data_IF_994276087863
#
_entry.id   IF_994276087863
#
_cell.length_a   1.000
_cell.length_b   1.000
_cell.length_c   1.000
_cell.angle_alpha   90.00
_cell.angle_beta   90.00
_cell.angle_gamma   90.00
#
_symmetry.space_group_name_H-M   'P 1'
#
loop_
_entity.id
_entity.type
_entity.pdbx_description
1 polymer ?
#
# COMPACT_ATOMS: atom_id res chain seq x y z
N UNK A 1 11.29 -17.24 47.00
CA UNK A 1 10.77 -18.55 47.46
C UNK A 1 10.21 -19.59 45.81
N UNK A 2 10.72 -20.28 45.60
CA UNK A 2 10.14 -21.58 44.41
C UNK A 2 11.74 -21.82 43.50
N UNK A 3 12.72 -22.49 44.32
CA UNK A 3 13.81 -23.15 43.85
C UNK A 3 14.14 -24.31 44.75
N UNK A 4 13.17 -25.10 44.46
CA UNK A 4 13.23 -26.17 45.90
C UNK A 4 12.65 -27.72 45.64
N UNK A 5 12.59 -28.06 44.01
CA UNK A 5 11.71 -29.14 43.68
C UNK A 5 12.18 -30.06 42.67
N UNK A 6 13.53 -29.41 42.46
CA UNK A 6 14.31 -30.36 41.34
C UNK A 6 15.26 -31.14 41.94
N UNK A 7 15.75 -31.56 43.34
CA UNK A 7 16.31 -32.00 44.05
C UNK A 7 15.96 -33.31 45.12
N UNK A 8 14.45 -33.80 44.49
CA UNK A 8 13.91 -35.12 45.24
C UNK A 8 13.88 -36.38 43.96
N UNK A 9 14.00 -35.87 43.16
CA UNK A 9 13.49 -36.98 41.97
C UNK A 9 15.29 -37.63 41.09
N UNK A 10 15.88 -37.60 42.32
CA UNK A 10 17.32 -38.19 41.59
C UNK A 10 17.37 -39.38 43.13
N UNK A 11 16.92 -39.83 43.48
CA UNK A 11 17.41 -40.41 44.78
C UNK A 11 16.29 -41.63 44.89
N UNK A 12 15.37 -42.00 44.02
CA UNK A 12 14.73 -42.77 43.02
C UNK A 12 14.87 -43.62 42.23
N UNK A 13 16.30 -44.08 42.05
CA UNK A 13 16.72 -45.09 40.87
C UNK A 13 17.72 -45.48 40.77
N UNK A 14 17.66 -46.25 42.07
CA UNK A 14 18.34 -47.50 42.83
C UNK A 14 17.66 -48.97 43.66
N UNK A 15 16.88 -49.22 42.93
CA UNK A 15 15.71 -50.47 43.12
C UNK A 15 15.58 -51.00 41.67
N UNK A 16 16.76 -51.00 40.75
CA UNK A 16 16.10 -52.21 39.65
C UNK A 16 16.54 -53.37 40.56
N UNK A 17 15.17 -53.94 40.85
CA UNK A 17 14.68 -55.51 40.68
C UNK A 17 15.33 -56.05 39.42
N UNK A 18 16.75 -56.67 39.27
CA UNK A 18 17.06 -57.23 38.09
C UNK A 18 16.44 -58.69 38.14
N UNK A 19 16.21 -58.24 36.47
CA UNK A 19 15.33 -59.37 35.77
C UNK A 19 15.90 -60.90 35.57
N UNK A 20 17.19 -61.21 36.32
CA UNK A 20 17.87 -62.26 36.44
C UNK A 20 18.55 -62.43 37.46
N UNK A 21 17.95 -62.60 39.24
CA UNK A 21 18.03 -62.69 40.33
C UNK A 21 19.12 -63.94 40.30
N UNK A 22 18.89 -64.60 39.96
CA UNK A 22 19.77 -66.27 40.16
C UNK A 22 21.46 -66.00 39.94
N UNK A 23 21.63 -65.14 38.17
CA UNK A 23 22.60 -65.19 37.51
C UNK A 23 23.56 -64.25 38.41
N UNK A 24 22.48 -62.82 38.74
CA UNK A 24 22.89 -61.89 40.07
C UNK A 24 24.05 -62.24 41.16
N UNK A 25 23.50 -63.04 41.68
CA UNK A 25 24.04 -64.22 42.79
C UNK A 25 25.14 -64.89 42.64
N UNK A 26 25.38 -65.74 40.97
CA UNK A 26 26.63 -66.15 40.95
C UNK A 26 27.67 -65.41 40.29
N UNK A 27 27.47 -64.75 39.75
CA UNK A 27 28.27 -63.45 39.06
C UNK A 27 29.17 -62.51 40.47
N UNK A 28 27.94 -62.54 41.45
CA UNK A 28 28.32 -61.45 42.87
C UNK A 28 29.71 -62.41 43.16
N UNK A 29 30.26 -63.52 43.53
CA UNK A 29 30.63 -64.18 43.93
C UNK A 29 32.27 -63.89 43.12
N UNK A 30 32.26 -63.61 42.41
CA UNK A 30 33.71 -63.28 40.79
C UNK A 30 33.55 -62.22 40.61
N UNK A 31 32.50 -60.89 40.52
CA UNK A 31 32.93 -59.68 40.48
C UNK A 31 33.76 -58.61 41.10
N UNK A 32 34.82 -58.14 40.51
CA UNK A 32 36.25 -57.62 41.25
C UNK A 32 35.93 -55.83 41.32
N UNK A 33 34.28 -55.45 41.39
CA UNK A 33 33.83 -53.89 41.43
C UNK A 33 33.52 -53.34 39.95
N UNK A 34 32.52 -52.86 40.20
CA UNK A 34 32.08 -51.97 38.87
C UNK A 34 31.76 -53.09 37.62
N UNK A 35 30.44 -54.30 37.99
CA UNK A 35 30.28 -55.29 37.27
C UNK A 35 31.39 -55.98 36.50
N UNK A 36 32.14 -56.00 36.25
CA UNK A 36 33.47 -56.74 35.48
C UNK A 36 33.93 -58.14 36.83
N UNK A 37 34.54 -58.97 35.82
CA UNK A 37 35.18 -60.65 36.69
C UNK A 37 36.41 -60.82 35.63
N UNK A 38 37.25 -61.35 36.36
CA UNK A 38 38.66 -61.54 35.52
C UNK A 38 38.05 -62.76 34.52
N UNK A 39 38.70 -62.64 33.33
CA UNK A 39 38.93 -63.55 32.38
C UNK A 39 39.25 -65.05 32.81
N UNK A 40 39.46 -65.41 34.16
CA UNK A 40 40.55 -66.63 34.58
C UNK A 40 38.88 -67.11 35.18
N UNK A 41 38.13 -66.61 35.69
CA UNK A 41 36.82 -67.26 36.24
C UNK A 41 35.59 -67.55 35.08
N UNK A 42 35.79 -67.28 34.04
CA UNK A 42 35.16 -67.54 33.09
C UNK A 42 34.33 -68.87 32.86
N UNK A 43 35.34 -69.83 32.74
CA UNK A 43 35.44 -71.54 33.32
C UNK A 43 34.88 -71.87 34.14
N UNK A 44 34.82 -71.27 35.28
CA UNK A 44 34.76 -71.32 36.86
C UNK A 44 32.82 -70.83 36.68
N UNK A 45 32.37 -69.52 36.32
CA UNK A 45 31.10 -69.19 36.47
C UNK A 45 30.48 -70.01 35.61
N UNK A 46 30.96 -70.72 34.17
CA UNK A 46 29.78 -71.96 33.16
C UNK A 46 29.80 -72.67 33.65
N UNK A 47 30.51 -73.39 34.43
CA UNK A 47 30.46 -74.66 35.58
C UNK A 47 29.30 -74.40 36.94
N UNK A 48 29.51 -73.72 37.44
CA UNK A 48 28.72 -73.27 38.19
C UNK A 48 26.93 -72.97 37.62
N UNK A 49 27.13 -72.32 36.62
CA UNK A 49 25.63 -71.93 35.83
C UNK A 49 25.33 -73.35 35.52
N UNK A 50 26.22 -74.85 35.59
CA UNK A 50 25.69 -75.96 34.97
C UNK A 50 25.78 -76.67 33.46
N UNK A 51 27.32 -75.67 33.17
CA UNK A 51 27.90 -75.63 31.59
C UNK A 51 28.76 -76.14 31.55
N UNK A 52 29.02 -77.23 30.76
CA UNK A 52 30.57 -78.20 30.50
C UNK A 52 31.28 -77.71 29.49
N UNK A 53 32.11 -76.59 29.18
CA UNK A 53 32.55 -75.96 28.18
C UNK A 53 33.68 -76.29 27.73
N UNK A 54 33.96 -77.03 26.47
CA UNK A 54 35.18 -77.54 25.97
C UNK A 54 36.13 -76.16 26.02
N UNK A 55 37.25 -76.61 26.54
CA UNK A 55 38.54 -75.42 26.10
C UNK A 55 38.44 -74.78 24.84
N UNK A 56 37.79 -75.56 23.44
CA UNK A 56 38.23 -74.30 22.61
C UNK A 56 36.59 -73.22 22.99
N UNK A 57 35.93 -73.91 23.56
CA UNK A 57 34.56 -72.81 23.58
C UNK A 57 35.29 -72.14 24.65
N UNK A 58 35.95 -71.95 25.31
CA UNK A 58 36.22 -71.04 26.47
C UNK A 58 37.03 -69.79 25.56
N UNK A 59 38.44 -70.48 24.76
CA UNK A 59 39.23 -69.72 24.34
C UNK A 59 38.58 -69.12 23.12
N UNK A 60 37.07 -69.41 22.43
CA UNK A 60 36.41 -68.43 21.24
C UNK A 60 35.65 -67.50 22.42
N UNK A 61 35.13 -67.43 23.01
CA UNK A 61 34.13 -66.95 24.08
C UNK A 61 35.27 -65.93 24.50
N UNK A 62 36.49 -66.30 25.04
CA UNK A 62 37.31 -64.79 25.41
C UNK A 62 37.94 -64.12 24.24
N UNK A 63 38.08 -64.42 23.20
CA UNK A 63 38.26 -63.49 21.91
C UNK A 63 36.90 -62.65 21.58
N UNK A 64 35.97 -63.38 21.79
CA UNK A 64 34.66 -62.68 21.46
C UNK A 64 34.09 -61.53 22.25
N UNK A 65 34.42 -61.94 24.07
CA UNK A 65 34.52 -60.96 24.63
C UNK A 65 35.16 -59.99 25.36
N UNK A 66 36.77 -60.11 24.94
CA UNK A 66 37.93 -59.55 25.01
C UNK A 66 38.78 -59.48 24.26
N UNK A 67 38.55 -59.32 23.61
CA UNK A 67 38.98 -58.94 21.94
C UNK A 67 40.15 -58.11 22.04
N UNK A 68 40.33 -57.47 23.58
CA UNK A 68 42.03 -55.92 23.49
C UNK A 68 42.53 -56.53 24.45
N UNK A 69 42.44 -57.95 24.94
CA UNK A 69 42.96 -58.85 26.00
C UNK A 69 42.93 -58.08 27.81
N UNK A 70 42.20 -57.18 27.97
CA UNK A 70 42.08 -56.52 29.20
C UNK A 70 42.60 -57.34 30.03
N UNK A 71 42.12 -58.61 30.12
CA UNK A 71 41.45 -59.18 31.52
C UNK A 71 40.69 -59.27 31.92
N UNK A 72 39.46 -58.32 31.63
CA UNK A 72 37.92 -58.02 32.34
C UNK A 72 37.04 -58.28 31.61
N UNK A 73 36.04 -58.98 32.29
CA UNK A 73 35.09 -59.06 30.82
C UNK A 73 33.77 -58.31 31.29
N UNK A 74 32.96 -57.67 31.09
CA UNK A 74 31.92 -57.03 31.80
C UNK A 74 30.56 -58.01 32.06
N UNK A 75 29.75 -57.68 32.76
CA UNK A 75 28.53 -58.40 33.03
C UNK A 75 27.78 -58.50 31.60
N UNK A 76 27.47 -57.45 31.46
CA UNK A 76 26.88 -56.99 30.17
C UNK A 76 26.99 -57.64 28.99
N UNK A 77 28.37 -57.44 28.81
CA UNK A 77 29.02 -58.83 27.25
C UNK A 77 28.73 -59.76 27.76
N UNK A 78 29.34 -60.31 28.82
CA UNK A 78 29.17 -62.04 29.12
C UNK A 78 27.16 -62.25 28.65
N UNK A 79 26.33 -61.50 29.44
CA UNK A 79 25.12 -61.81 29.09
C UNK A 79 24.35 -61.72 27.93
N UNK A 80 25.08 -60.99 27.09
CA UNK A 80 24.57 -60.73 25.38
C UNK A 80 25.69 -61.66 25.18
N UNK A 81 26.68 -61.84 25.05
CA UNK A 81 27.49 -63.69 24.22
C UNK A 81 26.40 -64.92 24.69
N UNK A 82 26.11 -64.85 26.25
CA UNK A 82 25.10 -65.85 26.47
C UNK A 82 24.47 -66.34 25.89
N UNK A 83 23.44 -65.26 25.59
CA UNK A 83 21.94 -65.61 25.07
C UNK A 83 22.07 -65.69 23.91
N UNK A 84 23.02 -65.50 23.19
CA UNK A 84 23.29 -65.70 21.72
C UNK A 84 24.29 -67.39 21.56
N UNK A 85 24.85 -67.64 22.38
CA UNK A 85 25.64 -69.18 22.43
C UNK A 85 24.97 -69.93 23.26
N UNK A 86 24.30 -69.84 24.35
CA UNK A 86 24.15 -71.12 25.22
C UNK A 86 23.49 -71.98 24.70
N UNK A 87 22.71 -72.61 23.59
CA UNK A 87 22.81 -73.54 22.90
C UNK A 87 23.66 -74.48 22.78
N UNK A 88 25.14 -73.62 22.27
CA UNK A 88 25.85 -74.25 21.83
C UNK A 88 27.47 -75.09 22.70
N UNK A 89 26.89 -74.64 23.81
CA UNK A 89 28.02 -75.25 24.77
C UNK A 89 28.30 -76.40 25.06
N UNK A 90 26.78 -77.21 25.16
CA UNK A 90 26.80 -78.62 25.40
C UNK A 90 27.16 -79.66 24.75
N UNK A 91 28.47 -79.64 24.15
CA UNK A 91 28.83 -80.73 23.39
C UNK A 91 30.05 -81.77 24.16
N UNK A 92 29.31 -82.64 24.71
CA UNK A 92 30.29 -83.74 25.14
C UNK A 92 29.10 -85.20 25.03
N UNK A 93 29.66 -86.01 24.29
CA UNK A 93 29.13 -87.54 24.13
C UNK A 93 29.22 -88.51 25.32
N UNK A 94 28.10 -89.32 26.15
CA UNK A 94 28.18 -90.50 26.51
C UNK A 94 28.56 -91.79 25.80
N UNK A 95 29.33 -92.67 26.61
CA UNK A 95 29.56 -93.77 26.50
C UNK A 95 28.37 -94.77 25.76
N UNK A 96 28.64 -95.64 25.39
CA UNK A 96 27.78 -97.11 25.36
C UNK A 96 28.10 -98.71 25.64
N UNK A 97 26.87 -99.38 26.24
CA UNK A 97 27.80 -100.95 26.75
C UNK A 97 26.72 -102.13 25.49
N UNK A 98 27.03 -103.09 25.37
CA UNK A 98 26.43 -103.92 24.20
C UNK A 98 26.38 -104.97 24.79
N UNK A 99 25.23 -105.79 24.53
CA UNK A 99 24.20 -106.83 24.72
C UNK A 99 24.80 -107.88 23.71
N UNK A 100 24.89 -108.98 24.18
CA UNK A 100 25.06 -110.72 23.02
C UNK A 100 23.90 -111.52 23.40
N UNK A 101 23.29 -112.34 22.55
CA UNK A 101 22.09 -113.16 22.53
C UNK A 101 22.36 -114.95 22.37
N UNK A 102 20.92 -115.08 22.74
CA UNK A 102 20.64 -117.00 22.83
C UNK A 102 21.20 -117.51 21.92
N UNK A 103 20.68 -118.92 22.01
CA UNK A 103 19.69 -119.63 21.45
C UNK A 103 19.63 -120.77 22.32
N UNK A 104 18.49 -121.38 22.16
CA UNK A 104 17.74 -122.90 22.03
C UNK A 104 17.06 -123.43 21.09
N UNK A 105 16.82 -124.80 20.55
CA UNK A 105 16.97 -125.52 19.61
C UNK A 105 14.87 -126.28 19.30
N UNK A 106 14.50 -126.46 18.42
CA UNK A 106 12.91 -127.30 18.37
C UNK A 106 12.72 -128.30 17.86
N UNK A 107 11.40 -128.69 17.73
CA UNK A 107 10.89 -129.79 17.23
C UNK A 107 9.27 -130.24 17.62
N UNK A 108 8.64 -129.60 16.51
CA UNK A 108 6.75 -130.20 16.23
C UNK A 108 5.91 -129.43 15.68
N UNK A 109 5.93 -129.29 14.19
CA UNK A 109 5.38 -128.12 13.44
C UNK A 109 4.19 -127.97 13.07
N UNK A 110 3.47 -129.19 12.59
CA UNK A 110 2.40 -129.32 11.35
C UNK A 110 1.06 -129.52 12.03
N UNK A 111 0.54 -129.44 13.44
CA UNK A 111 -0.77 -129.53 13.77
C UNK A 111 -1.02 -127.94 14.39
N UNK A 112 0.23 -127.70 15.06
CA UNK A 112 0.13 -126.05 15.60
C UNK A 112 0.25 -124.83 14.53
N UNK A 113 0.82 -125.35 13.62
CA UNK A 113 0.20 -124.49 12.16
C UNK A 113 -0.73 -123.67 12.19
N UNK A 114 -1.35 -124.39 11.47
CA UNK A 114 -2.72 -124.05 11.22
C UNK A 114 -3.77 -123.52 12.44
N UNK A 115 -3.54 -124.13 13.87
CA UNK A 115 -4.31 -123.07 14.89
C UNK A 115 -3.43 -121.90 15.17
N UNK A 116 -2.05 -122.11 14.95
CA UNK A 116 -1.56 -120.27 15.23
C UNK A 116 -1.99 -119.40 13.78
N UNK A 117 -2.16 -119.94 12.79
CA UNK A 117 -2.20 -119.39 11.37
C UNK A 117 -3.77 -119.21 11.89
N UNK A 118 -4.72 -118.88 12.21
CA UNK A 118 -6.16 -118.78 12.77
C UNK A 118 -5.75 -117.79 13.67
N UNK A 119 -5.33 -118.05 14.99
CA UNK A 119 -4.95 -117.12 16.11
C UNK A 119 -4.20 -115.52 15.87
N UNK A 120 -3.19 -115.95 14.45
CA UNK A 120 -2.69 -114.71 14.17
C UNK A 120 -3.08 -114.05 13.30
N UNK A 121 -4.36 -114.75 12.63
CA UNK A 121 -5.06 -113.87 11.65
C UNK A 121 -6.12 -112.82 12.60
N UNK A 122 -6.76 -113.65 13.64
CA UNK A 122 -7.60 -113.11 14.37
C UNK A 122 -6.82 -111.89 15.39
N UNK A 123 -5.81 -112.15 16.02
CA UNK A 123 -4.86 -111.38 16.71
C UNK A 123 -3.84 -109.81 15.54
N UNK A 124 -4.19 -110.12 14.08
CA UNK A 124 -3.68 -109.31 13.14
C UNK A 124 -5.20 -108.75 13.41
N UNK A 125 -6.22 -108.99 13.32
CA UNK A 125 -7.51 -108.28 12.84
C UNK A 125 -7.87 -107.53 13.83
N UNK A 126 -7.37 -107.77 15.13
CA UNK A 126 -7.23 -106.86 16.78
C UNK A 126 -6.80 -105.93 16.42
N UNK A 127 -5.21 -106.29 16.09
CA UNK A 127 -4.01 -104.84 16.02
C UNK A 127 -4.94 -104.11 14.74
N UNK A 128 -5.12 -104.26 13.65
CA UNK A 128 -5.49 -104.00 12.34
C UNK A 128 -6.93 -102.88 13.31
N UNK A 129 -7.51 -103.38 13.70
CA UNK A 129 -8.66 -102.40 14.40
C UNK A 129 -8.22 -101.56 15.59
N UNK A 130 -7.43 -101.82 16.64
CA UNK A 130 -6.70 -101.16 17.05
C UNK A 130 -5.98 -99.81 16.64
N UNK A 131 -4.84 -100.17 15.60
CA UNK A 131 -4.30 -99.12 15.17
C UNK A 131 -5.47 -98.55 14.05
N UNK A 132 -6.46 -98.80 13.61
CA UNK A 132 -7.31 -97.72 13.26
C UNK A 132 -8.02 -97.00 14.43
N UNK A 133 -8.26 -97.33 15.50
CA UNK A 133 -9.07 -96.84 16.75
C UNK A 133 -8.49 -95.63 16.97
N UNK A 134 -6.69 -95.51 16.79
CA UNK A 134 -5.59 -95.21 17.19
C UNK A 134 -5.11 -93.92 16.27
N UNK A 135 -5.39 -94.44 15.03
CA UNK A 135 -5.48 -93.17 13.80
C UNK A 135 -6.47 -92.78 13.77
N UNK A 136 -8.21 -93.25 14.04
CA UNK A 136 -9.13 -92.15 14.33
C UNK A 136 -8.88 -91.34 15.14
N UNK A 137 -8.73 -91.69 16.52
CA UNK A 137 -8.12 -90.46 17.59
C UNK A 137 -7.33 -89.45 17.11
N UNK A 138 -6.15 -89.76 16.65
CA UNK A 138 -4.87 -89.19 15.98
C UNK A 138 -5.91 -87.96 15.18
N UNK A 139 -6.51 -88.51 14.11
CA UNK A 139 -7.21 -87.72 13.11
C UNK A 139 -8.41 -86.90 14.34
N UNK A 140 -8.70 -87.11 14.78
CA UNK A 140 -9.69 -86.73 15.81
C UNK A 140 -9.07 -85.13 16.49
N UNK A 141 -8.07 -85.76 17.35
CA UNK A 141 -7.22 -84.30 17.88
C UNK A 141 -6.50 -83.53 16.66
N UNK A 142 -6.27 -84.14 15.67
CA UNK A 142 -5.78 -82.95 14.09
C UNK A 142 -7.06 -82.46 13.89
N UNK A 143 -8.14 -82.60 13.74
CA UNK A 143 -9.09 -82.08 13.67
C UNK A 143 -9.56 -80.95 14.15
N UNK A 144 -9.63 -81.48 15.57
CA UNK A 144 -9.91 -79.94 16.92
C UNK A 144 -8.82 -78.98 16.67
N UNK A 145 -7.55 -79.65 16.50
CA UNK A 145 -6.43 -78.45 16.51
C UNK A 145 -6.81 -77.76 15.20
N UNK A 146 -6.46 -78.00 14.09
CA UNK A 146 -7.68 -77.31 13.12
C UNK A 146 -8.66 -76.49 13.21
N UNK A 147 -9.49 -77.11 13.62
CA UNK A 147 -10.81 -76.30 13.90
C UNK A 147 -10.53 -74.95 14.60
N UNK A 148 -9.88 -75.11 16.04
CA UNK A 148 -9.55 -74.15 17.14
C UNK A 148 -8.71 -73.27 16.29
N UNK A 149 -7.59 -73.33 15.11
CA UNK A 149 -7.30 -72.33 14.45
C UNK A 149 -7.73 -72.12 13.36
N UNK A 150 -8.31 -72.25 12.78
CA UNK A 150 -9.49 -72.20 11.68
C UNK A 150 -10.51 -70.65 12.46
N UNK A 151 -10.69 -70.99 13.52
CA UNK A 151 -11.76 -70.04 14.72
C UNK A 151 -10.64 -69.05 15.28
N UNK A 152 -9.85 -69.37 15.72
CA UNK A 152 -8.72 -67.93 15.41
C UNK A 152 -7.96 -67.21 14.68
N UNK A 153 -8.51 -67.88 13.23
CA UNK A 153 -8.13 -67.29 12.57
C UNK A 153 -9.19 -66.35 11.81
N UNK A 154 -10.40 -66.79 12.06
CA UNK A 154 -11.59 -66.34 11.85
C UNK A 154 -11.96 -65.07 12.63
N UNK A 155 -11.54 -65.27 14.12
CA UNK A 155 -11.61 -64.06 15.15
C UNK A 155 -10.61 -62.89 14.52
N UNK A 156 -9.72 -62.90 14.34
CA UNK A 156 -8.69 -62.44 13.69
C UNK A 156 -8.95 -61.25 12.44
N UNK A 157 -9.33 -62.11 11.53
CA UNK A 157 -10.17 -61.62 10.62
C UNK A 157 -11.56 -60.79 10.89
N UNK A 158 -12.22 -61.05 11.55
CA UNK A 158 -13.37 -59.69 11.60
C UNK A 158 -12.66 -59.09 12.69
N UNK A 159 -11.69 -58.71 13.57
CA UNK A 159 -11.12 -57.67 14.20
C UNK A 159 -10.61 -57.11 12.92
N UNK A 160 -9.55 -57.51 12.17
CA UNK A 160 -8.74 -56.72 11.40
C UNK A 160 -10.13 -56.14 10.37
N UNK A 161 -11.13 -56.63 9.85
CA UNK A 161 -12.47 -55.95 9.26
C UNK A 161 -13.51 -54.90 9.72
N UNK A 162 -13.39 -55.25 11.58
CA UNK A 162 -13.59 -54.17 12.50
C UNK A 162 -12.55 -53.10 12.32
N UNK A 163 -11.37 -52.95 12.79
CA UNK A 163 -10.73 -52.05 12.67
C UNK A 163 -10.40 -51.46 11.48
N UNK A 164 -10.68 -51.86 10.43
CA UNK A 164 -11.06 -51.32 8.84
C UNK A 164 -11.64 -50.25 8.50
N UNK A 165 -13.01 -50.90 9.22
CA UNK A 165 -14.37 -50.35 9.19
C UNK A 165 -14.09 -48.89 10.41
N UNK A 166 -13.87 -49.29 11.12
CA UNK A 166 -13.28 -48.28 12.13
C UNK A 166 -12.57 -46.67 10.98
N UNK A 167 -11.20 -47.19 10.94
CA UNK A 167 -9.95 -46.41 10.03
C UNK A 167 -11.47 -45.82 9.02
N UNK A 168 -11.78 -46.49 8.16
CA UNK A 168 -12.73 -45.82 7.37
C UNK A 168 -14.02 -44.63 7.13
N UNK A 169 -14.66 -45.02 9.11
CA UNK A 169 -15.25 -44.25 9.51
C UNK A 169 -14.47 -43.03 9.77
N UNK A 170 -13.73 -42.74 10.24
CA UNK A 170 -12.32 -41.80 10.72
C UNK A 170 -11.88 -41.07 9.81
N UNK A 171 -11.49 -42.21 8.56
CA UNK A 171 -10.89 -41.13 7.26
C UNK A 171 -12.20 -39.99 6.85
N UNK A 172 -13.31 -40.55 6.81
CA UNK A 172 -14.60 -40.26 6.03
C UNK A 172 -14.95 -39.00 7.14
N UNK A 173 -14.87 -38.92 8.57
CA UNK A 173 -15.33 -38.16 9.36
C UNK A 173 -14.31 -36.83 9.62
N UNK A 174 -13.14 -37.14 9.33
CA UNK A 174 -12.06 -36.29 9.18
C UNK A 174 -12.22 -35.39 7.89
N UNK A 175 -12.41 -35.71 6.45
CA UNK A 175 -12.48 -35.83 5.44
C UNK A 175 -13.92 -34.22 5.18
N UNK A 176 -15.19 -34.89 6.02
CA UNK A 176 -15.85 -33.97 5.93
C UNK A 176 -15.43 -32.99 7.22
N UNK A 177 -14.85 -33.35 7.86
CA UNK A 177 -14.55 -31.90 8.84
C UNK A 177 -13.88 -31.08 8.01
N UNK A 178 -12.53 -31.48 7.23
CA UNK A 178 -12.04 -30.61 6.68
C UNK A 178 -12.77 -29.89 5.59
N UNK A 179 -13.80 -30.73 4.70
CA UNK A 179 -14.75 -29.80 3.75
C UNK A 179 -15.29 -28.89 4.36
N UNK A 180 -16.26 -29.20 5.29
CA UNK A 180 -16.81 -28.12 6.01
C UNK A 180 -16.28 -27.11 6.68
N UNK A 181 -14.62 -27.19 7.24
CA UNK A 181 -13.77 -25.70 7.01
C UNK A 181 -13.45 -25.22 6.13
N UNK A 182 -13.11 -25.88 4.91
CA UNK A 182 -12.81 -25.17 3.31
C UNK A 182 -14.16 -24.26 3.23
N UNK A 183 -15.44 -24.80 3.32
CA UNK A 183 -16.87 -24.24 2.75
C UNK A 183 -16.46 -22.91 3.66
N UNK A 184 -16.41 -23.42 5.21
CA UNK A 184 -16.45 -21.95 6.13
C UNK A 184 -15.28 -21.10 5.54
N UNK A 185 -14.33 -21.17 5.44
CA UNK A 185 -13.21 -20.60 4.91
C UNK A 185 -13.77 -19.67 3.77
N UNK A 186 -13.77 -20.19 2.57
CA UNK A 186 -14.81 -19.89 1.41
C UNK A 186 -15.89 -18.59 1.84
N UNK A 187 -16.55 -18.92 2.03
CA UNK A 187 -18.01 -18.73 2.81
C UNK A 187 -17.47 -17.15 3.50
N UNK A 188 -16.41 -17.47 4.58
CA UNK A 188 -16.16 -16.07 4.97
C UNK A 188 -15.31 -15.41 4.22
N UNK A 189 -14.12 -15.68 3.03
CA UNK A 189 -13.53 -14.63 2.22
C UNK A 189 -14.82 -14.41 1.29
N UNK A 190 -15.60 -14.86 0.27
CA UNK A 190 -16.91 -14.48 -0.45
C UNK A 190 -17.69 -13.34 0.81
N UNK A 191 -17.72 -13.04 1.95
CA UNK A 191 -18.22 -12.00 2.93
C UNK A 191 -17.42 -11.20 3.11
N UNK A 192 -16.17 -10.95 3.29
CA UNK A 192 -15.20 -10.10 3.35
C UNK A 192 -15.17 -9.57 1.77
N UNK A 193 -15.20 -10.24 0.61
CA UNK A 193 -15.25 -9.49 -0.55
C UNK A 193 -16.27 -8.41 -0.45
N UNK A 194 -17.93 -9.10 -0.27
CA UNK A 194 -18.98 -8.39 -0.69
C UNK A 194 -18.81 -6.92 0.34
N UNK A 195 -18.60 -7.33 1.61
CA UNK A 195 -18.35 -5.97 2.29
C UNK A 195 -17.55 -5.03 1.83
N UNK A 196 -16.29 -5.32 1.34
CA UNK A 196 -14.77 -4.57 0.42
C UNK A 196 -15.66 -3.50 -0.30
N UNK A 197 -16.57 -4.81 -1.54
CA UNK A 197 -16.58 -3.93 -2.70
C UNK A 197 -17.92 -2.48 -2.34
N UNK A 198 -18.41 -3.11 -1.09
CA UNK A 198 -20.00 -2.54 -0.85
C UNK A 198 -19.22 -1.36 0.05
N UNK A 199 -18.40 -1.44 0.69
CA UNK A 199 -17.40 -0.29 1.48
C UNK A 199 -16.90 0.88 -0.03
N UNK A 200 -15.89 0.01 -0.63
CA UNK A 200 -15.66 0.77 -1.62
C UNK A 200 -16.57 1.89 -2.79
N UNK A 201 -17.95 1.25 -3.03
CA UNK A 201 -18.64 2.24 -3.45
C UNK A 201 -19.14 3.35 -2.46
N UNK A 202 -19.82 2.86 -1.21
CA UNK A 202 -20.02 3.74 -0.73
C UNK A 202 -19.04 4.84 -0.57
N UNK A 203 -17.66 4.32 -0.55
CA UNK A 203 -16.69 5.67 -0.48
C UNK A 203 -17.01 6.32 -1.65
N UNK A 204 -16.45 5.75 -2.69
CA UNK A 204 -17.13 6.16 -4.11
C UNK A 204 -18.01 7.29 -4.16
N UNK A 205 -19.34 7.01 -4.04
CA UNK A 205 -20.22 7.70 -4.50
C UNK A 205 -20.46 9.42 -2.98
N UNK A 206 -19.41 8.96 -1.80
CA UNK A 206 -19.60 9.92 -0.89
C UNK A 206 -17.98 11.12 -1.83
N UNK A 207 -17.41 10.27 -2.20
CA UNK A 207 -16.31 11.20 -3.35
C UNK A 207 -16.73 12.18 -3.82
N UNK A 208 -17.40 11.23 -4.64
CA UNK A 208 -18.67 11.85 -5.90
C UNK A 208 -19.71 13.04 -5.38
N UNK A 209 -20.21 13.00 -4.40
CA UNK A 209 -20.86 14.01 -4.10
C UNK A 209 -20.02 15.41 -3.42
N UNK A 210 -19.25 14.89 -2.63
CA UNK A 210 -18.23 16.12 -2.27
C UNK A 210 -17.98 16.71 -4.03
N UNK A 211 -17.38 15.93 -4.45
CA UNK A 211 -16.98 16.44 -5.57
C UNK A 211 -17.69 17.68 -7.01
N UNK A 212 -19.34 17.15 -6.36
CA UNK A 212 -20.19 17.80 -7.08
C UNK A 212 -20.56 19.33 -6.02
N UNK A 213 -20.67 19.14 -5.09
CA UNK A 213 -20.46 20.17 -3.77
C UNK A 213 -19.40 21.13 -4.81
N UNK A 214 -18.36 20.95 -4.29
CA UNK A 214 -16.87 21.19 -4.71
C UNK A 214 -17.01 22.43 -6.01
N UNK A 215 -17.47 21.28 -7.44
CA UNK A 215 -17.59 21.79 -8.54
C UNK A 215 -18.59 23.08 -8.50
N UNK A 216 -20.17 22.52 -7.80
CA UNK A 216 -20.95 23.75 -7.96
C UNK A 216 -20.59 24.62 -7.13
N UNK A 217 -19.96 25.03 -6.11
CA UNK A 217 -19.73 25.98 -5.19
C UNK A 217 -18.49 27.21 -6.07
N UNK A 218 -17.75 26.01 -6.73
CA UNK A 218 -16.79 26.64 -8.06
C UNK A 218 -17.22 27.76 -9.08
N UNK A 219 -17.78 26.91 -9.34
CA UNK A 219 -18.79 27.46 -10.62
C UNK A 219 -19.72 28.87 -10.10
N UNK A 220 -20.17 28.71 -8.90
CA UNK A 220 -20.60 30.19 -8.62
C UNK A 220 -19.92 31.07 -8.09
N UNK A 221 -18.38 30.99 -7.94
CA UNK A 221 -17.66 31.72 -7.48
C UNK A 221 -17.18 32.59 -9.05
N UNK A 222 -17.02 31.61 -9.71
CA UNK A 222 -16.57 32.21 -11.44
C UNK A 222 -17.47 32.98 -11.83
N UNK A 223 -18.79 32.41 -11.96
CA UNK A 223 -19.97 33.14 -11.94
C UNK A 223 -19.59 34.84 -11.63
N UNK A 224 -20.23 35.08 -10.17
CA UNK A 224 -20.01 36.04 -9.34
C UNK A 224 -18.89 36.88 -9.90
N UNK A 225 -17.93 36.20 -10.25
CA UNK A 225 -16.26 37.10 -10.78
C UNK A 225 -17.03 37.63 -12.44
N UNK A 226 -17.31 36.62 -13.02
CA UNK A 226 -17.89 37.19 -14.14
C UNK A 226 -18.64 38.42 -14.34
N UNK A 227 -19.59 38.34 -13.34
CA UNK A 227 -21.22 39.23 -13.50
C UNK A 227 -20.29 40.60 -12.79
N UNK A 228 -19.27 40.87 -11.44
CA UNK A 228 -18.49 41.73 -11.18
C UNK A 228 -17.80 42.28 -12.20
N UNK A 229 -17.25 41.66 -13.29
CA UNK A 229 -16.44 42.14 -14.11
C UNK A 229 -17.33 42.97 -15.46
N UNK A 230 -18.04 42.09 -15.74
CA UNK A 230 -19.14 42.80 -16.84
C UNK A 230 -20.25 44.50 -16.13
N UNK A 231 -20.29 44.45 -14.65
CA UNK A 231 -20.59 45.22 -14.34
C UNK A 231 -19.58 46.73 -14.30
N UNK A 232 -18.44 46.47 -14.09
CA UNK A 232 -17.44 47.09 -13.90
C UNK A 232 -17.23 47.67 -15.18
N UNK A 233 -17.51 46.82 -16.08
CA UNK A 233 -17.11 47.14 -17.53
C UNK A 233 -18.00 48.36 -18.25
N UNK A 234 -19.37 47.91 -17.98
CA UNK A 234 -20.85 48.53 -18.20
C UNK A 234 -20.58 50.03 -17.75
N UNK A 235 -20.39 50.05 -16.37
CA UNK A 235 -20.13 51.61 -15.41
C UNK A 235 -18.93 52.30 -15.95
N UNK A 236 -17.78 51.73 -16.62
CA UNK A 236 -16.33 51.86 -17.25
C UNK A 236 -16.90 52.74 -18.60
N UNK A 237 -17.71 52.13 -19.04
CA UNK A 237 -18.32 52.49 -20.51
C UNK A 237 -19.04 53.79 -20.46
N UNK A 238 -20.14 53.64 -19.27
CA UNK A 238 -20.99 55.02 -18.93
C UNK A 238 -20.45 56.21 -18.66
N UNK A 239 -19.00 56.02 -17.92
CA UNK A 239 -18.05 57.14 -17.33
C UNK A 239 -18.10 57.92 -18.24
N UNK A 240 -17.18 56.98 -19.43
CA UNK A 240 -16.37 57.44 -21.05
C UNK A 240 -18.02 57.96 -21.60
N UNK A 241 -18.88 57.61 -22.32
CA UNK A 241 -19.98 58.27 -22.30
C UNK A 241 -20.11 59.83 -22.00
N UNK A 242 -20.39 59.59 -20.87
CA UNK A 242 -20.70 60.68 -20.06
C UNK A 242 -19.66 61.89 -20.19
N UNK A 243 -18.68 61.68 -19.95
CA UNK A 243 -17.30 63.00 -20.37
C UNK A 243 -17.03 62.92 -21.75
N UNK A 244 -17.91 62.00 -22.79
CA UNK A 244 -17.41 62.30 -24.40
C UNK A 244 -18.55 63.54 -24.00
N UNK A 245 -19.73 63.32 -23.75
CA UNK A 245 -20.86 64.19 -23.67
C UNK A 245 -20.63 65.58 -23.18
N UNK A 246 -19.69 65.36 -21.93
CA UNK A 246 -19.32 67.12 -21.22
C UNK A 246 -18.47 67.17 -22.38
N UNK A 247 -17.44 66.37 -22.73
CA UNK A 247 -16.73 67.61 -23.67
C UNK A 247 -17.07 68.02 -24.89
N UNK A 248 -17.91 67.47 -25.54
CA UNK A 248 -18.65 67.81 -26.67
C UNK A 248 -19.43 69.44 -26.01
N UNK A 249 -20.28 68.95 -24.89
CA UNK A 249 -21.12 70.43 -24.32
C UNK A 249 -20.04 71.41 -24.54
N UNK A 250 -18.92 71.56 -23.62
CA UNK A 250 -17.62 72.13 -23.28
C UNK A 250 -17.68 72.75 -24.24
N UNK A 251 -17.39 71.96 -25.55
CA UNK A 251 -16.96 72.59 -27.07
C UNK A 251 -17.55 73.40 -27.43
N UNK A 252 -18.98 72.79 -27.55
CA UNK A 252 -20.08 73.64 -28.27
C UNK A 252 -20.07 74.93 -27.59
N UNK A 253 -20.14 75.37 -25.64
CA UNK A 253 -20.36 76.54 -25.16
C UNK A 253 -19.34 77.36 -25.40
N UNK A 254 -18.07 76.78 -25.40
CA UNK A 254 -17.34 77.40 -26.02
C UNK A 254 -17.15 77.98 -26.89
N UNK A 255 -17.66 77.34 -28.22
CA UNK A 255 -17.66 77.75 -29.25
C UNK A 255 -18.41 79.16 -29.49
N UNK A 256 -20.23 78.89 -28.66
CA UNK A 256 -20.97 80.08 -28.59
C UNK A 256 -20.21 81.44 -28.29
N UNK A 257 -19.55 81.13 -26.85
CA UNK A 257 -18.81 82.22 -25.95
C UNK A 257 -17.70 82.95 -27.07
N UNK A 258 -17.18 82.40 -27.96
CA UNK A 258 -15.81 82.72 -28.76
C UNK A 258 -16.83 83.53 -29.83
N UNK A 259 -17.98 82.97 -30.52
CA UNK A 259 -18.82 83.62 -31.29
C UNK A 259 -19.61 84.76 -30.89
N UNK A 260 -19.93 84.79 -29.47
CA UNK A 260 -20.33 86.22 -28.55
C UNK A 260 -19.17 87.15 -28.79
N UNK A 261 -18.20 86.56 -28.42
CA UNK A 261 -17.07 87.52 -28.33
C UNK A 261 -16.82 88.22 -29.65
N UNK A 262 -16.40 87.56 -30.88
CA UNK A 262 -16.28 88.51 -31.90
C UNK A 262 -17.56 88.98 -32.66
N UNK A 263 -18.51 88.34 -31.92
CA UNK A 263 -20.00 89.09 -32.72
C UNK A 263 -19.54 91.03 -31.63
N UNK A 264 -19.38 90.53 -30.29
CA UNK A 264 -19.49 92.17 -29.53
C UNK A 264 -18.32 92.88 -30.01
N UNK A 265 -16.70 92.44 -30.40
CA UNK A 265 -15.90 92.99 -31.04
C UNK A 265 -15.78 93.79 -32.55
N UNK A 266 -16.90 93.28 -33.52
CA UNK A 266 -17.26 93.84 -34.60
C UNK A 266 -18.27 94.45 -34.27
N UNK A 267 -19.16 94.35 -33.35
CA UNK A 267 -20.27 95.63 -33.12
C UNK A 267 -19.09 96.75 -32.33
N UNK A 268 -18.40 96.35 -31.54
CA UNK A 268 -17.27 97.78 -30.94
C UNK A 268 -16.80 98.55 -31.97
N UNK A 269 -16.02 97.42 -32.94
CA UNK A 269 -15.25 98.32 -34.71
C UNK A 269 -16.58 98.91 -34.99
N UNK A 270 -17.60 98.61 -35.43
CA UNK A 270 -18.23 99.18 -36.15
C UNK A 270 -18.59 100.24 -35.32
N UNK A 271 -19.01 100.68 -33.86
CA UNK A 271 -19.45 101.70 -33.45
C UNK A 271 -18.08 102.32 -33.38
N UNK A 272 -16.63 102.32 -33.28
CA UNK A 272 -15.64 103.15 -33.48
C UNK A 272 -15.87 103.79 -34.70
N UNK A 273 -15.60 102.98 -35.90
CA UNK A 273 -15.75 103.32 -37.44
C UNK A 273 -17.16 104.41 -37.21
N UNK A 274 -18.29 104.10 -36.96
CA UNK A 274 -19.54 105.34 -37.04
C UNK A 274 -19.10 106.50 -36.30
N UNK A 275 -18.29 106.34 -34.92
CA UNK A 275 -18.15 107.34 -34.29
C UNK A 275 -16.68 108.05 -35.20
N UNK A 276 -15.85 107.59 -35.19
CA UNK A 276 -14.71 108.12 -36.66
C UNK A 276 -15.28 109.07 -37.35
N UNK A 277 -16.33 108.27 -38.37
CA UNK A 277 -16.84 108.75 -39.39
C UNK A 277 -17.86 109.90 -38.94
N UNK A 278 -18.37 110.07 -38.06
CA UNK A 278 -19.30 111.28 -37.26
C UNK A 278 -18.65 112.19 -36.70
N UNK A 279 -17.02 111.94 -36.46
CA UNK A 279 -16.47 113.32 -35.97
C UNK A 279 -15.85 113.60 -37.45
N UNK A 280 -15.26 112.79 -38.67
CA UNK A 280 -14.61 113.70 -39.97
C UNK A 280 -15.92 114.43 -40.69
N UNK A 281 -17.36 113.98 -40.31
CA UNK A 281 -18.25 114.72 -40.70
C UNK A 281 -18.25 116.08 -39.94
N UNK A 282 -18.49 116.28 -38.50
CA UNK A 282 -17.96 117.37 -38.21
C UNK A 282 -16.92 118.27 -38.02
N UNK A 283 -15.76 117.37 -38.09
CA UNK A 283 -14.48 118.33 -38.58
C UNK A 283 -14.66 119.29 -40.29
N UNK A 284 -15.46 118.41 -41.26
CA UNK A 284 -15.42 118.74 -42.32
C UNK A 284 -16.59 120.01 -42.61
N UNK A 285 -17.94 119.97 -41.65
CA UNK A 285 -18.82 121.08 -41.60
C UNK A 285 -18.36 122.27 -40.97
N UNK A 286 -17.75 122.00 -39.52
CA UNK A 286 -16.95 123.10 -39.18
C UNK A 286 -15.75 124.20 -40.10
N UNK A 287 -14.72 123.40 -41.07
CA UNK A 287 -14.15 123.43 -42.27
C UNK A 287 -15.04 124.42 -43.43
N UNK A 288 -15.95 123.97 -43.54
CA UNK A 288 -17.43 125.10 -44.48
C UNK A 288 -17.34 126.57 -43.97
N UNK A 289 -17.66 126.03 -42.55
CA UNK A 289 -18.34 127.42 -41.64
C UNK A 289 -17.29 128.77 -41.66
N UNK A 290 -16.01 128.08 -41.05
CA UNK A 290 -14.85 128.48 -41.17
C UNK A 290 -14.61 129.71 -42.75
N UNK A 291 -14.61 128.60 -44.16
CA UNK A 291 -14.56 129.03 -45.15
C UNK A 291 -15.43 130.27 -45.31
N UNK A 292 -17.05 130.22 -45.19
CA UNK A 292 -17.77 131.11 -45.00
C UNK A 292 -17.78 132.63 -44.51
N UNK A 293 -17.15 132.29 -43.53
CA UNK A 293 -17.12 133.02 -42.57
C UNK A 293 -15.45 134.47 -42.98
N UNK A 294 -14.59 133.24 -43.23
CA UNK A 294 -13.46 134.50 -44.30
C UNK A 294 -13.98 134.96 -45.16
N UNK A 295 -14.80 134.28 -46.08
CA UNK A 295 -15.66 134.63 -47.61
C UNK A 295 -16.07 135.86 -47.63
N UNK A 296 -16.96 136.04 -46.47
CA UNK A 296 -17.67 137.32 -45.92
C UNK A 296 -17.01 138.54 -45.45
N UNK A 297 -15.76 138.05 -44.54
CA UNK A 297 -14.56 139.12 -44.51
C UNK A 297 -14.09 140.12 -45.05
N UNK A 298 -13.24 138.85 -46.30
CA UNK A 298 -12.62 139.07 -47.64
C UNK A 298 -13.45 140.03 -48.22
N UNK A 299 -14.93 140.08 -48.27
CA UNK A 299 -15.61 140.56 -48.99
C UNK A 299 -16.19 142.25 -48.07
N UNK A 300 -16.13 142.27 -47.30
CA UNK A 300 -16.00 143.20 -46.53
C UNK A 300 -14.74 144.31 -46.38
N UNK A 301 -13.62 143.72 -46.29
CA UNK A 301 -12.47 143.81 -46.81
C UNK A 301 -12.44 144.93 -47.81
N UNK A 302 -12.89 144.05 -48.86
CA UNK A 302 -13.01 144.81 -50.16
C UNK A 302 -13.74 145.69 -50.37
N UNK A 303 -14.68 145.62 -49.65
CA UNK A 303 -15.57 146.66 -49.88
C UNK A 303 -14.87 147.99 -48.58
N UNK A 304 -14.26 147.93 -48.08
CA UNK A 304 -13.45 149.13 -47.17
C UNK A 304 -12.13 149.35 -48.04
N UNK A 305 -11.66 148.79 -48.66
CA UNK A 305 -10.48 149.31 -49.55
C UNK A 305 -11.38 150.06 -50.83
N UNK A 306 -12.10 149.51 -51.58
CA UNK A 306 -12.62 150.40 -52.50
C UNK A 306 -13.44 151.85 -51.74
N UNK A 307 -13.53 151.70 -50.84
CA UNK A 307 -13.98 153.42 -50.11
C UNK A 307 -12.63 154.00 -50.13
N UNK A 308 -11.73 153.41 -49.20
CA UNK A 308 -10.35 154.30 -49.17
C UNK A 308 -9.79 154.87 -50.07
N UNK A 309 -9.97 153.76 -51.55
CA UNK A 309 -9.19 154.40 -52.85
C UNK A 309 -10.02 155.40 -53.25
N UNK A 310 -11.58 155.88 -53.17
CA UNK A 310 -12.32 156.75 -53.52
C UNK A 310 -11.82 157.88 -52.38
N UNK A 311 -11.20 157.98 -51.49
CA UNK A 311 -11.58 158.80 -50.45
C UNK A 311 -9.60 159.29 -50.92
N UNK A 312 -8.80 158.17 -50.74
CA UNK A 312 -7.36 158.53 -51.28
C UNK A 312 -7.46 159.69 -52.61
N UNK A 313 -8.13 159.22 -53.91
CA UNK A 313 -8.69 160.18 -54.75
C UNK A 313 -9.24 161.51 -54.70
N UNK A 314 -10.08 161.75 -54.00
CA UNK A 314 -10.59 162.88 -53.46
C UNK A 314 -9.45 163.87 -52.80
N UNK A 315 -8.76 163.04 -51.40
CA UNK A 315 -7.83 164.02 -51.25
C UNK A 315 -6.57 164.25 -52.18
N UNK A 316 -6.12 163.29 -53.01
CA UNK A 316 -5.31 164.18 -54.10
C UNK A 316 -6.01 165.47 -55.21
N UNK A 317 -7.20 165.19 -55.54
CA UNK A 317 -8.13 166.59 -56.22
C UNK A 317 -8.06 167.45 -55.03
N UNK A 318 -8.41 167.27 -53.70
CA UNK A 318 -7.69 168.27 -52.85
C UNK A 318 -6.73 169.59 -52.92
N UNK A 319 -5.29 168.34 -52.82
CA UNK A 319 -4.58 168.84 -52.91
C UNK A 319 -3.84 169.53 -54.05
N UNK A 320 -4.57 169.07 -54.89
CA UNK A 320 -3.78 169.99 -56.54
C UNK A 320 -4.41 170.87 -56.49
N UNK A 321 -5.92 170.79 -55.91
CA UNK A 321 -6.22 172.48 -55.52
C UNK A 321 -6.11 173.13 -54.77
N UNK A 322 -5.30 172.78 -54.15
CA UNK A 322 -4.39 174.08 -52.91
C UNK A 322 -3.23 174.33 -53.33
N UNK A 323 -2.48 173.19 -54.30
CA UNK A 323 -1.23 173.76 -55.36
C UNK A 323 -1.84 174.92 -56.27
N UNK A 324 -2.77 174.90 -56.87
CA UNK A 324 -3.02 175.66 -57.45
C UNK A 324 -3.67 177.03 -57.19
N UNK A 325 -4.24 176.99 -55.81
CA UNK A 325 -4.47 178.09 -55.01
C UNK A 325 -3.40 178.70 -54.36
N UNK A 326 -2.34 178.49 -54.11
CA UNK A 326 -1.20 178.72 -53.65
C UNK A 326 -0.18 179.38 -54.67
N UNK A 327 -0.27 178.51 -55.93
CA UNK A 327 0.38 179.38 -57.06
C UNK A 327 0.06 180.52 -57.39
N UNK A 328 -1.54 180.31 -57.28
CA UNK A 328 -2.26 181.80 -57.87
C UNK A 328 -2.35 182.98 -56.89
N UNK A 329 -1.83 182.83 -55.61
CA UNK A 329 -1.11 183.52 -54.23
C UNK A 329 0.03 184.41 -54.67
N UNK A 330 1.44 182.99 -55.17
CA UNK A 330 2.39 183.56 -55.68
C UNK A 330 2.43 184.74 -56.46
N UNK A 331 1.64 184.78 -57.76
CA UNK A 331 1.64 185.52 -58.81
C UNK A 331 1.02 186.78 -58.15
N UNK A 332 -0.03 186.76 -57.24
CA UNK A 332 -0.17 188.31 -57.12
C UNK A 332 0.46 189.14 -55.86
N UNK A 333 1.70 188.21 -55.44
CA UNK A 333 2.80 188.63 -54.59
C UNK A 333 3.90 189.44 -55.13
N UNK A 334 4.07 189.16 -56.49
CA UNK A 334 5.22 189.89 -56.87
C UNK A 334 4.69 191.29 -57.92
N UNK A 335 4.14 191.75 -57.99
CA UNK A 335 3.40 193.37 -58.63
C UNK A 335 3.15 194.17 -57.58
N UNK A 336 3.92 194.01 -56.37
CA UNK A 336 4.35 195.58 -55.70
C UNK A 336 5.23 195.50 -55.26
#
# INVERSE_FOLDING_TARGET
>A
MADDDQNSVREAELANESETPHFDALFAQYDTGKCVFGTEHLGSLLIDMGFNASPKVLDRALDDMDPNATGEIAKLTFLEWFEENADDIDDAPPAAPAQTSLPISPRSQQQDEAYSELQSAMLDAKNQRRQAEVDAQLLANRLAHLRAEDDRAQKRIEEAKRRAREIEAIKKRNENRQRAKQEAMEQMQRDIRTACEYNNMMQSSSRERRNQLIAEYTSQRVQIVQETRAERKTHLDQIRRQREMDRSWLAERSQEIRDNEKRAVRQRQIAQKNYEKELLKKARDNLAREHEKRLLSEKKIHRMEAEEAELIAKLRVTQELQRAAYEELEFVMQDE
#
